data_IF_201321284827
#
_entry.id   IF_201321284827
#
_cell.length_a   1.000
_cell.length_b   1.000
_cell.length_c   1.000
_cell.angle_alpha   90.00
_cell.angle_beta   90.00
_cell.angle_gamma   90.00
#
_symmetry.space_group_name_H-M   'P 1'
#
loop_
_entity.id
_entity.type
_entity.pdbx_description
1 polymer ?
#
# COMPACT_ATOMS: atom_id res chain seq x y z
N UNK A 1 7.10 15.32 34.46
CA UNK A 1 5.44 16.09 34.66
C UNK A 1 4.75 16.24 33.05
N UNK A 2 4.24 15.08 32.58
CA UNK A 2 2.82 14.87 33.26
C UNK A 2 2.03 13.69 32.41
N UNK A 3 2.98 12.89 32.63
CA UNK A 3 2.87 11.60 31.87
C UNK A 3 2.34 11.04 30.79
N UNK A 4 2.05 12.20 29.68
CA UNK A 4 1.74 12.42 28.57
C UNK A 4 -0.39 12.80 28.06
N UNK A 5 0.00 13.33 29.94
CA UNK A 5 -1.59 14.19 29.73
C UNK A 5 -1.31 15.46 30.41
N UNK A 6 -1.86 16.78 29.39
CA UNK A 6 -1.08 18.03 29.94
C UNK A 6 -2.67 18.57 31.27
N UNK A 7 -2.39 18.72 31.73
CA UNK A 7 -3.16 19.80 33.60
C UNK A 7 -4.02 20.61 32.93
N UNK A 8 -4.42 21.00 31.34
CA UNK A 8 -5.05 21.73 31.15
C UNK A 8 -6.59 20.61 31.12
N UNK A 9 -7.53 21.06 31.72
CA UNK A 9 -9.20 20.54 31.62
C UNK A 9 -9.80 20.34 30.18
N UNK A 10 -9.58 21.21 29.12
CA UNK A 10 -9.76 20.84 27.75
C UNK A 10 -9.22 19.97 27.25
N UNK A 11 -7.71 19.87 27.50
CA UNK A 11 -7.30 18.63 26.59
C UNK A 11 -7.23 17.25 27.55
N UNK A 12 -7.65 17.41 28.66
CA UNK A 12 -8.00 15.49 29.38
C UNK A 12 -8.80 14.96 28.93
N UNK A 13 -10.18 15.58 28.69
CA UNK A 13 -11.00 14.87 27.42
C UNK A 13 -10.07 14.65 26.41
N UNK A 14 -9.88 15.03 25.87
CA UNK A 14 -9.61 14.47 24.24
C UNK A 14 -8.26 13.48 24.48
N UNK A 15 -7.30 13.60 25.29
CA UNK A 15 -6.78 12.89 25.80
C UNK A 15 -7.30 10.90 26.01
N UNK A 16 -8.12 11.49 26.96
CA UNK A 16 -8.62 10.43 27.29
C UNK A 16 -9.51 9.51 26.12
N UNK A 17 -10.22 10.30 25.07
CA UNK A 17 -10.63 9.59 23.77
C UNK A 17 -9.64 9.16 23.16
N UNK A 18 -8.49 9.50 22.92
CA UNK A 18 -7.46 9.13 22.05
C UNK A 18 -6.82 7.51 22.38
N UNK A 19 -6.88 7.84 23.85
CA UNK A 19 -5.98 6.23 24.53
C UNK A 19 -7.22 5.27 24.66
N UNK A 20 -8.73 5.55 24.61
CA UNK A 20 -9.46 4.53 24.11
C UNK A 20 -9.47 3.99 22.87
N UNK A 21 -9.17 4.42 21.96
CA UNK A 21 -9.20 4.66 20.41
C UNK A 21 -7.65 3.70 20.22
N UNK A 22 -6.73 4.03 20.77
CA UNK A 22 -5.50 3.78 20.73
C UNK A 22 -5.32 2.33 20.15
N UNK A 23 -5.85 1.51 20.51
CA UNK A 23 -5.57 -0.03 20.13
C UNK A 23 -6.54 -0.32 18.88
N UNK A 24 -7.54 0.58 18.44
CA UNK A 24 -8.16 0.19 17.38
C UNK A 24 -7.62 0.45 16.27
N UNK A 25 -6.58 1.51 16.13
CA UNK A 25 -5.96 2.38 15.08
C UNK A 25 -4.28 1.44 15.31
N UNK A 26 -3.98 0.96 16.64
CA UNK A 26 -2.51 0.06 16.97
C UNK A 26 -2.26 -0.83 15.20
N UNK A 27 -1.42 -0.35 14.33
CA UNK A 27 -1.37 -1.50 13.50
C UNK A 27 -1.13 -2.76 13.82
N UNK A 28 -1.18 -3.60 13.40
CA UNK A 28 -0.45 -4.61 13.69
C UNK A 28 0.83 -5.07 14.14
N UNK A 29 1.30 -5.22 15.17
CA UNK A 29 2.86 -5.27 15.49
C UNK A 29 3.50 -6.61 15.31
N UNK A 30 3.41 -7.32 13.99
CA UNK A 30 3.73 -8.50 13.64
C UNK A 30 3.98 -8.54 11.79
N UNK A 31 4.92 -9.16 11.08
CA UNK A 31 4.74 -9.69 10.01
C UNK A 31 3.45 -10.62 9.85
N UNK A 32 2.72 -9.60 8.52
CA UNK A 32 2.10 -10.31 7.92
C UNK A 32 2.39 -11.11 6.67
N UNK A 33 1.97 -12.75 6.88
CA UNK A 33 2.47 -12.96 5.45
C UNK A 33 1.45 -12.54 4.43
N UNK A 34 2.65 -12.44 3.34
CA UNK A 34 1.27 -12.41 2.01
C UNK A 34 0.30 -13.20 2.11
N UNK A 35 -0.70 -13.34 0.92
CA UNK A 35 -1.87 -13.63 0.35
C UNK A 35 -1.22 -14.47 -0.38
N UNK A 36 -1.33 -15.67 -1.30
CA UNK A 36 -1.02 -15.88 -2.46
C UNK A 36 -0.98 -15.28 -3.78
N UNK A 37 -2.60 -14.37 -3.34
CA UNK A 37 -2.92 -13.46 -4.30
C UNK A 37 -1.71 -12.12 -4.49
N UNK A 38 -1.25 -11.54 -3.18
CA UNK A 38 0.08 -10.89 -2.97
C UNK A 38 1.52 -11.45 -3.30
N UNK A 39 1.34 -12.94 -3.00
CA UNK A 39 2.42 -13.43 -3.41
C UNK A 39 3.08 -13.58 -5.04
N UNK A 40 1.49 -13.64 -5.73
CA UNK A 40 1.50 -14.06 -7.40
C UNK A 40 1.67 -12.50 -8.12
N UNK A 41 0.71 -11.26 -7.66
CA UNK A 41 1.26 -10.21 -7.97
C UNK A 41 2.64 -9.53 -7.68
N UNK A 42 3.68 -9.65 -6.31
CA UNK A 42 5.09 -9.27 -6.68
C UNK A 42 5.74 -9.99 -7.39
N UNK A 43 5.53 -11.16 -7.41
CA UNK A 43 6.37 -12.38 -8.30
C UNK A 43 6.31 -12.09 -9.98
N UNK A 44 5.33 -11.54 -10.40
CA UNK A 44 5.10 -10.77 -11.25
C UNK A 44 5.79 -9.68 -11.85
N UNK A 45 6.18 -8.75 -10.81
CA UNK A 45 6.66 -7.31 -10.79
C UNK A 45 7.86 -7.54 -10.88
N UNK A 46 8.15 -8.66 -10.11
CA UNK A 46 9.79 -8.57 -10.18
C UNK A 46 10.52 -9.45 -11.14
N UNK A 47 9.48 -10.29 -12.03
CA UNK A 47 10.19 -10.42 -13.58
C UNK A 47 10.12 -9.14 -14.60
N UNK A 48 9.94 -7.77 -13.78
CA UNK A 48 10.07 -6.05 -14.56
C UNK A 48 11.06 -6.03 -14.04
N UNK A 49 11.94 -6.15 -13.25
CA UNK A 49 13.25 -5.30 -12.56
C UNK A 49 13.84 -5.14 -13.79
N UNK A 50 14.15 -3.70 -13.72
CA UNK A 50 15.33 -3.43 -15.17
C UNK A 50 14.55 -2.93 -16.48
N UNK A 51 13.65 -3.30 -16.58
CA UNK A 51 12.58 -3.02 -17.84
C UNK A 51 12.46 -1.23 -17.40
N UNK A 52 13.42 -0.61 -18.44
CA UNK A 52 12.81 0.87 -18.89
C UNK A 52 11.17 1.73 -18.22
N UNK A 53 11.71 2.59 -17.30
CA UNK A 53 10.14 3.30 -17.31
C UNK A 53 9.17 3.81 -19.04
N UNK A 54 8.25 3.76 -18.86
CA UNK A 54 7.38 4.31 -20.34
C UNK A 54 6.49 4.78 -19.60
N UNK A 55 6.56 6.44 -19.82
CA UNK A 55 4.96 6.88 -19.94
C UNK A 55 3.61 6.67 -20.56
N UNK A 56 2.66 6.28 -19.59
CA UNK A 56 1.58 5.31 -20.29
C UNK A 56 1.65 4.40 -20.80
N UNK A 57 2.62 3.60 -20.24
CA UNK A 57 3.32 2.25 -20.44
C UNK A 57 2.48 1.04 -19.64
N UNK A 58 1.78 0.21 -20.44
CA UNK A 58 0.99 -0.96 -20.20
C UNK A 58 1.44 -2.35 -20.21
N UNK A 59 2.74 -2.68 -20.99
CA UNK A 59 3.16 -3.79 -20.87
C UNK A 59 3.12 -4.27 -22.42
N UNK A 60 2.69 -3.49 -23.42
CA UNK A 60 2.35 -4.39 -24.73
C UNK A 60 4.03 -4.47 -25.23
N UNK A 61 3.67 -5.92 -26.41
CA UNK A 61 4.60 -5.83 -26.96
C UNK A 61 5.24 -4.31 -27.96
N UNK A 62 4.49 -4.00 -28.02
CA UNK A 62 4.78 -2.62 -29.28
C UNK A 62 5.72 -1.88 -27.80
N UNK A 63 5.33 -1.85 -26.67
CA UNK A 63 5.96 -0.81 -25.89
C UNK A 63 7.16 -1.64 -25.68
N UNK A 64 7.68 -2.44 -25.24
CA UNK A 64 8.98 -4.10 -25.38
C UNK A 64 8.51 -3.93 -24.12
N UNK A 65 7.53 -4.17 -23.60
CA UNK A 65 7.17 -4.56 -21.93
C UNK A 65 7.27 -3.78 -20.86
N UNK A 66 7.48 -2.47 -21.33
CA UNK A 66 7.79 -1.38 -20.42
C UNK A 66 6.25 -0.49 -19.78
N UNK A 67 6.54 -0.53 -18.73
CA UNK A 67 5.14 0.31 -17.72
C UNK A 67 5.62 1.25 -16.83
N UNK A 68 4.82 2.52 -17.01
CA UNK A 68 4.66 2.98 -15.80
C UNK A 68 3.96 2.69 -14.48
N UNK A 69 4.03 3.83 -13.60
CA UNK A 69 3.72 3.41 -12.16
C UNK A 69 2.13 2.37 -11.95
N UNK A 70 1.49 2.87 -12.56
CA UNK A 70 -0.10 2.31 -12.39
C UNK A 70 -0.12 1.17 -13.41
N UNK A 71 0.60 1.08 -14.62
CA UNK A 71 0.33 -0.28 -15.55
C UNK A 71 1.51 -1.19 -15.43
N UNK A 72 2.45 -1.19 -14.25
CA UNK A 72 2.86 -1.95 -13.65
C UNK A 72 2.06 -2.97 -12.32
N UNK A 73 1.48 -1.62 -11.98
CA UNK A 73 0.27 -2.43 -10.76
C UNK A 73 -0.86 -3.05 -11.49
N UNK A 74 -1.25 -2.37 -12.06
CA UNK A 74 -2.62 -3.04 -12.90
C UNK A 74 -2.32 -4.30 -13.12
N UNK A 75 -1.43 -4.55 -14.17
CA UNK A 75 -0.44 -5.87 -15.02
C UNK A 75 -0.49 -7.09 -13.63
N UNK A 76 0.29 -6.42 -12.99
CA UNK A 76 0.63 -7.57 -11.26
C UNK A 76 -0.50 -7.97 -11.02
N UNK A 77 -1.53 -7.02 -10.70
CA UNK A 77 -2.90 -7.77 -9.80
C UNK A 77 -4.03 -8.33 -10.81
N UNK A 78 -4.01 -8.07 -12.08
CA UNK A 78 -4.51 -9.12 -13.31
C UNK A 78 -3.97 -10.31 -13.34
N UNK A 79 -2.68 -11.07 -13.27
CA UNK A 79 -2.48 -12.26 -13.00
C UNK A 79 -2.94 -13.06 -11.95
N UNK A 80 -3.39 -12.18 -11.00
CA UNK A 80 -4.03 -12.72 -9.74
C UNK A 80 -5.78 -12.44 -9.12
N UNK A 81 -6.33 -11.66 -10.72
CA UNK A 81 -7.18 -12.33 -10.61
C UNK A 81 -8.14 -10.96 -10.05
N UNK A 82 -7.51 -9.69 -9.85
CA UNK A 82 -7.57 -8.50 -9.27
C UNK A 82 -7.85 -6.96 -10.41
N UNK A 83 -8.82 -6.89 -10.85
CA UNK A 83 -9.15 -5.49 -11.56
C UNK A 83 -8.34 -4.45 -10.94
N UNK A 84 -7.81 -3.67 -11.43
CA UNK A 84 -7.71 -2.00 -11.15
C UNK A 84 -7.89 -1.17 -11.47
N UNK A 85 -8.08 0.19 -11.52
CA UNK A 85 -8.32 1.05 -12.28
C UNK A 85 -6.78 1.55 -12.99
N UNK A 86 -7.21 2.63 -13.43
CA UNK A 86 -6.01 2.65 -14.71
C UNK A 86 -5.09 4.38 -14.04
N UNK A 87 -5.05 4.49 -12.79
CA UNK A 87 -4.37 5.57 -12.18
C UNK A 87 -3.56 5.05 -10.62
N UNK A 88 -2.86 5.71 -10.52
CA UNK A 88 -2.15 5.76 -8.97
C UNK A 88 -2.67 6.98 -8.28
N UNK A 89 -3.35 7.13 -7.59
CA UNK A 89 -3.82 7.79 -6.50
C UNK A 89 -3.18 8.04 -5.12
#
# INVERSE_FOLDING_TARGET
>A
KYGGVPPYKETQNYVKIIRSLEKSFARPVGRVAPSRQAAGAIYFAQKKLGTPYLWGGNGTPEQQGRFDCSGLTQAAYRTVGIELPRVAN
#
